data_IF_594121507129
#
_entry.id   IF_594121507129
#
_cell.length_a   1.000
_cell.length_b   1.000
_cell.length_c   1.000
_cell.angle_alpha   90.00
_cell.angle_beta   90.00
_cell.angle_gamma   90.00
#
_symmetry.space_group_name_H-M   'P 1'
#
loop_
_entity.id
_entity.type
_entity.pdbx_description
1 polymer ?
#
# COMPACT_ATOMS: atom_id res chain seq x y z
N UNK A 1 -20.52 -11.20 27.79
CA UNK A 1 -19.48 -10.27 28.54
C UNK A 1 -20.39 -8.63 28.10
N UNK A 2 -19.72 -7.70 29.37
CA UNK A 2 -20.70 -6.15 29.66
C UNK A 2 -19.93 -5.50 28.13
N UNK A 3 -20.56 -4.29 27.57
CA UNK A 3 -20.27 -3.83 26.65
C UNK A 3 -18.48 -2.65 26.88
N UNK A 4 -17.75 -2.87 26.21
CA UNK A 4 -16.89 -1.90 26.66
C UNK A 4 -17.00 -0.68 26.62
N UNK A 5 -18.18 0.01 25.72
CA UNK A 5 -17.83 1.41 25.65
C UNK A 5 -19.77 1.64 25.51
N UNK A 6 -19.90 2.74 25.37
CA UNK A 6 -21.37 3.29 25.65
C UNK A 6 -21.55 2.91 23.61
N UNK A 7 -20.48 3.75 22.72
CA UNK A 7 -20.34 3.85 21.34
C UNK A 7 -20.93 2.41 20.79
N UNK A 8 -20.25 1.26 21.38
CA UNK A 8 -20.23 -0.26 21.14
C UNK A 8 -22.04 -0.87 21.46
N UNK A 9 -22.27 -0.09 22.83
CA UNK A 9 -23.84 -0.72 22.91
C UNK A 9 -24.50 0.03 22.27
N UNK A 10 -24.43 1.43 21.59
CA UNK A 10 -25.13 1.87 20.36
C UNK A 10 -25.45 1.01 18.99
N UNK A 11 -23.86 0.54 19.08
CA UNK A 11 -23.59 0.27 17.73
C UNK A 11 -24.42 -1.08 17.76
N UNK A 12 -24.33 -2.23 18.55
CA UNK A 12 -25.33 -3.49 18.69
C UNK A 12 -26.94 -2.68 18.90
N UNK A 13 -27.13 -2.20 19.61
CA UNK A 13 -29.01 -1.86 19.17
C UNK A 13 -28.90 -1.62 18.31
N UNK A 14 -28.79 -0.53 17.34
CA UNK A 14 -28.93 -0.10 15.50
C UNK A 14 -28.92 -1.60 15.01
N UNK A 15 -27.47 -2.15 15.08
CA UNK A 15 -27.50 -3.87 14.52
C UNK A 15 -28.48 -4.43 14.48
N UNK A 16 -29.32 -5.02 16.04
CA UNK A 16 -30.28 -5.74 16.50
C UNK A 16 -31.63 -4.86 15.85
N UNK A 17 -31.87 -3.83 16.05
CA UNK A 17 -33.06 -3.28 15.20
C UNK A 17 -33.24 -3.13 13.83
N UNK A 18 -32.17 -3.62 12.99
CA UNK A 18 -32.03 -3.85 11.60
C UNK A 18 -31.80 -2.30 11.02
N UNK A 19 -31.27 -1.00 11.60
CA UNK A 19 -31.01 0.06 11.07
C UNK A 19 -29.52 0.35 11.29
N UNK A 20 -28.58 -0.51 11.44
CA UNK A 20 -27.43 -0.27 11.17
C UNK A 20 -26.78 -0.59 10.69
N UNK A 21 -25.68 0.09 9.59
CA UNK A 21 -24.97 -0.16 8.49
C UNK A 21 -23.59 -0.31 8.73
N UNK A 22 -23.47 -1.30 9.51
CA UNK A 22 -22.30 -1.18 10.30
C UNK A 22 -21.41 -2.81 10.19
N UNK A 23 -22.17 -3.47 9.24
CA UNK A 23 -21.88 -4.87 8.84
C UNK A 23 -21.70 -5.95 9.79
N UNK A 24 -22.65 -5.87 11.24
CA UNK A 24 -23.45 -6.84 11.72
C UNK A 24 -24.62 -7.34 11.64
N UNK A 25 -24.27 -8.52 11.30
CA UNK A 25 -25.83 -9.23 11.18
C UNK A 25 -26.82 -9.72 12.66
N UNK A 26 -28.12 -9.18 12.20
CA UNK A 26 -28.90 -8.81 13.48
C UNK A 26 -28.93 -9.60 14.15
N UNK A 27 -28.48 -11.09 13.71
CA UNK A 27 -29.24 -12.75 14.75
C UNK A 27 -27.57 -11.90 15.35
N UNK A 28 -26.93 -11.96 15.34
CA UNK A 28 -25.02 -11.56 16.05
C UNK A 28 -25.53 -10.41 17.12
N UNK A 29 -26.26 -9.52 16.92
CA UNK A 29 -26.27 -8.25 17.83
C UNK A 29 -27.40 -8.69 19.09
N UNK A 30 -28.39 -9.41 18.58
CA UNK A 30 -28.98 -9.89 19.25
C UNK A 30 -29.08 -11.08 20.27
N UNK A 31 -27.82 -11.60 20.14
CA UNK A 31 -27.14 -12.92 20.79
C UNK A 31 -26.63 -11.98 21.93
N UNK A 32 -25.76 -11.18 21.15
CA UNK A 32 -24.57 -10.05 22.43
C UNK A 32 -25.48 -9.43 23.31
N UNK A 33 -26.35 -8.87 22.91
CA UNK A 33 -27.17 -8.05 23.85
C UNK A 33 -27.94 -8.88 25.07
N UNK A 34 -28.10 -10.19 24.37
CA UNK A 34 -29.06 -11.17 25.73
C UNK A 34 -28.06 -11.13 26.47
N UNK A 35 -26.87 -11.81 26.29
CA UNK A 35 -25.79 -12.25 27.32
C UNK A 35 -24.92 -11.42 28.16
N UNK A 36 -24.92 -9.83 27.37
CA UNK A 36 -24.74 -8.82 28.13
C UNK A 36 -25.27 -8.20 29.10
N UNK A 37 -27.14 -8.81 29.56
CA UNK A 37 -28.01 -8.35 30.46
C UNK A 37 -27.56 -8.94 31.67
N UNK A 38 -27.16 -10.15 32.04
CA UNK A 38 -26.64 -11.17 32.65
C UNK A 38 -25.81 -10.69 34.15
N UNK A 39 -24.97 -9.47 33.71
CA UNK A 39 -23.79 -9.21 34.98
C UNK A 39 -24.34 -7.87 35.48
N UNK A 40 -24.68 -7.85 36.77
CA UNK A 40 -24.21 -6.64 37.32
C UNK A 40 -23.28 -6.02 37.61
N UNK A 41 -23.18 -4.59 37.13
CA UNK A 41 -22.01 -3.98 37.02
C UNK A 41 -21.37 -3.73 38.56
N UNK A 42 -20.29 -3.93 39.36
CA UNK A 42 -19.73 -3.83 40.60
C UNK A 42 -19.37 -2.39 40.38
N UNK A 43 -19.70 -1.31 41.05
CA UNK A 43 -19.26 -0.09 41.84
C UNK A 43 -18.12 0.01 41.84
N UNK A 44 -17.32 0.58 40.55
CA UNK A 44 -15.98 0.92 40.93
C UNK A 44 -15.95 2.41 41.89
N UNK A 45 -15.02 1.99 43.14
CA UNK A 45 -14.45 2.83 44.10
C UNK A 45 -13.25 3.49 43.46
N UNK A 46 -13.19 4.63 43.26
CA UNK A 46 -11.75 5.73 43.24
C UNK A 46 -10.24 4.99 44.03
N UNK A 47 -10.26 3.80 43.69
CA UNK A 47 -8.79 3.88 44.02
C UNK A 47 -7.94 2.62 43.60
N UNK A 48 -7.43 2.99 41.80
CA UNK A 48 -6.48 1.66 41.38
C UNK A 48 -4.81 1.57 41.84
N UNK A 49 -4.27 2.50 42.78
CA UNK A 49 -3.15 2.33 43.06
C UNK A 49 -2.50 1.55 44.36
N UNK A 50 -3.30 0.91 45.09
CA UNK A 50 -3.18 -0.13 46.08
C UNK A 50 -3.78 -1.37 46.11
N UNK A 51 -3.65 -2.01 44.88
CA UNK A 51 -3.75 -3.46 44.26
C UNK A 51 -2.66 -4.07 43.85
N UNK A 52 -1.73 -2.79 43.49
CA UNK A 52 -0.31 -3.57 42.31
C UNK A 52 0.78 -3.98 43.32
N UNK A 53 0.85 -3.65 45.08
CA UNK A 53 1.80 -4.08 45.65
C UNK A 53 2.34 -5.67 45.85
N UNK A 54 1.44 -6.58 45.71
CA UNK A 54 1.89 -8.05 45.98
C UNK A 54 0.53 -9.26 44.95
N UNK A 55 1.66 -9.14 44.10
CA UNK A 55 0.91 -10.08 43.63
C UNK A 55 0.84 -11.69 43.78
N UNK A 56 -0.03 -12.41 43.93
CA UNK A 56 -0.24 -13.92 44.69
C UNK A 56 -0.12 -14.81 43.60
N UNK A 57 0.88 -15.43 43.90
CA UNK A 57 1.52 -16.33 42.58
C UNK A 57 0.87 -17.52 42.53
N UNK A 58 -0.48 -17.57 43.27
CA UNK A 58 -1.85 -18.57 42.88
C UNK A 58 -2.78 -18.80 42.29
N UNK A 59 -2.56 -16.85 41.70
CA UNK A 59 -3.49 -16.02 40.97
C UNK A 59 -3.45 -16.14 39.32
N UNK A 60 -1.85 -15.78 39.46
CA UNK A 60 -1.32 -15.74 38.10
C UNK A 60 -0.95 -17.56 37.33
N UNK A 61 -1.48 -19.00 38.17
CA UNK A 61 -1.59 -19.73 37.45
C UNK A 61 -2.74 -20.20 37.24
N UNK A 62 -4.01 -19.82 38.33
CA UNK A 62 -5.62 -20.03 37.69
C UNK A 62 -5.55 -18.66 36.56
N UNK A 63 -5.15 -17.94 36.18
CA UNK A 63 -5.26 -16.95 34.92
C UNK A 63 -4.75 -17.63 33.94
N UNK A 64 -3.37 -18.30 33.77
CA UNK A 64 -2.67 -18.84 32.96
C UNK A 64 -3.45 -20.45 32.62
N UNK A 65 -4.23 -21.11 33.13
CA UNK A 65 -4.88 -21.99 33.09
C UNK A 65 -6.21 -21.67 32.13
N UNK A 66 -6.67 -20.72 32.83
CA UNK A 66 -8.03 -19.83 32.37
C UNK A 66 -7.87 -19.35 30.69
N UNK A 67 -6.82 -18.55 30.67
CA UNK A 67 -6.12 -18.33 29.29
C UNK A 67 -6.05 -19.96 27.82
N UNK A 68 -5.68 -20.36 28.53
CA UNK A 68 -5.04 -21.77 28.28
C UNK A 68 -6.61 -21.91 27.59
N UNK A 69 -7.62 -22.25 28.33
CA UNK A 69 -8.76 -22.92 27.89
C UNK A 69 -9.76 -22.33 26.95
N UNK A 70 -9.44 -20.68 27.09
CA UNK A 70 -9.72 -19.77 26.09
C UNK A 70 -9.33 -19.97 24.52
N UNK A 71 -8.27 -20.11 24.72
CA UNK A 71 -7.31 -20.39 23.40
C UNK A 71 -7.38 -21.89 22.90
N UNK A 72 -7.67 -22.85 23.60
CA UNK A 72 -8.80 -24.06 23.06
C UNK A 72 -10.01 -24.15 22.66
N UNK A 73 -10.56 -23.20 23.18
CA UNK A 73 -11.60 -22.93 22.34
C UNK A 73 -11.58 -22.38 21.34
N UNK A 74 -11.04 -21.48 21.31
CA UNK A 74 -11.42 -20.44 19.94
C UNK A 74 -10.36 -21.22 19.10
N UNK A 75 -9.27 -22.04 18.95
CA UNK A 75 -8.83 -22.86 18.12
C UNK A 75 -9.91 -23.63 17.65
N UNK A 76 -10.49 -24.25 18.47
CA UNK A 76 -11.86 -25.20 17.91
C UNK A 76 -12.91 -24.94 17.23
N UNK A 77 -13.19 -23.45 17.52
CA UNK A 77 -14.19 -22.60 16.66
C UNK A 77 -13.32 -22.29 15.05
N UNK A 78 -12.27 -22.00 15.52
CA UNK A 78 -11.57 -21.58 13.84
C UNK A 78 -11.18 -23.21 12.96
N UNK A 79 -11.17 -24.12 13.80
CA UNK A 79 -11.20 -25.44 12.87
C UNK A 79 -12.82 -25.79 12.63
N UNK A 80 -13.79 -25.72 13.16
CA UNK A 80 -15.24 -25.72 13.27
C UNK A 80 -15.46 -25.03 11.44
N UNK A 81 -15.16 -23.80 12.03
CA UNK A 81 -15.44 -22.87 10.24
C UNK A 81 -14.76 -22.98 9.18
N UNK A 82 -13.46 -23.88 9.71
CA UNK A 82 -12.69 -24.36 8.27
C UNK A 82 -13.49 -25.45 7.72
N UNK A 83 -14.05 -26.26 8.74
CA UNK A 83 -14.68 -27.49 8.30
C UNK A 83 -16.53 -27.34 7.35
N UNK A 84 -17.13 -26.28 8.09
CA UNK A 84 -18.08 -25.73 7.14
C UNK A 84 -17.92 -24.74 6.12
N UNK A 85 -16.44 -24.15 5.77
CA UNK A 85 -16.38 -23.84 4.78
C UNK A 85 -15.67 -24.77 3.29
N UNK A 86 -16.25 -26.57 3.72
CA UNK A 86 -15.97 -27.16 2.58
C UNK A 86 -17.58 -27.38 2.01
N UNK A 87 -18.19 -27.17 1.92
CA UNK A 87 -20.13 -27.35 1.28
C UNK A 87 -20.64 -26.12 1.00
N UNK A 88 -19.73 -25.05 -0.36
CA UNK A 88 -20.58 -24.65 -0.96
C UNK A 88 -19.50 -24.43 -2.21
N UNK A 89 -18.77 -25.18 -3.25
CA UNK A 89 -17.90 -24.60 -4.31
C UNK A 89 -18.93 -23.66 -5.23
N UNK A 90 -18.42 -22.56 -5.38
CA UNK A 90 -18.79 -21.40 -6.03
C UNK A 90 -18.79 -22.11 -7.09
N UNK A 91 -19.76 -22.56 -8.20
CA UNK A 91 -19.65 -22.72 -9.42
C UNK A 91 -19.14 -21.92 -10.67
N UNK A 92 -18.92 -20.91 -9.86
CA UNK A 92 -18.07 -19.55 -10.47
C UNK A 92 -16.67 -19.43 -10.45
N UNK A 93 -16.00 -18.65 -11.75
CA UNK A 93 -14.71 -18.74 -11.71
C UNK A 93 -14.43 -17.49 -10.30
N UNK A 94 -12.56 -17.85 -10.21
CA UNK A 94 -11.72 -17.33 -9.51
C UNK A 94 -12.16 -15.32 -9.12
N UNK A 95 -12.77 -15.04 -8.74
CA UNK A 95 -13.19 -13.59 -9.15
C UNK A 95 -14.74 -13.04 -9.71
N UNK A 96 -15.74 -14.42 -9.71
CA UNK A 96 -17.10 -14.30 -10.17
C UNK A 96 -17.81 -14.34 -8.48
N UNK A 97 -19.10 -14.04 -8.13
CA UNK A 97 -20.12 -14.86 -7.44
C UNK A 97 -21.43 -15.22 -8.20
N UNK A 98 -22.39 -16.01 -7.63
CA UNK A 98 -23.36 -16.65 -8.05
C UNK A 98 -24.22 -15.67 -7.92
N UNK A 99 -25.11 -15.21 -8.79
CA UNK A 99 -26.22 -14.34 -8.52
C UNK A 99 -27.61 -14.72 -9.47
N UNK A 100 -27.96 -16.25 -8.58
CA UNK A 100 -29.41 -16.95 -8.90
C UNK A 100 -28.45 -17.83 -10.50
N UNK A 101 -29.55 -18.29 -11.03
CA UNK A 101 -29.49 -18.96 -12.37
C UNK A 101 -30.20 -18.09 -13.62
N UNK A 102 -29.71 -18.09 -14.91
CA UNK A 102 -29.53 -18.05 -16.18
C UNK A 102 -30.26 -19.18 -16.79
N UNK A 103 -31.10 -19.02 -17.96
CA UNK A 103 -31.15 -19.95 -19.19
C UNK A 103 -30.52 -19.81 -20.55
N UNK A 104 -29.67 -20.88 -20.57
CA UNK A 104 -28.89 -20.66 -22.09
C UNK A 104 -28.85 -21.87 -22.53
N UNK A 105 -29.38 -21.97 -23.96
CA UNK A 105 -29.62 -22.86 -24.96
C UNK A 105 -30.86 -24.04 -24.20
N UNK A 106 -31.54 -23.21 -23.28
CA UNK A 106 -32.87 -24.57 -22.95
C UNK A 106 -32.23 -25.41 -21.69
N UNK A 107 -31.44 -24.55 -21.08
CA UNK A 107 -30.26 -25.36 -19.47
C UNK A 107 -30.29 -24.05 -18.34
N UNK A 108 -30.93 -24.20 -17.35
CA UNK A 108 -31.05 -23.53 -16.59
C UNK A 108 -29.25 -23.53 -15.64
N UNK A 109 -28.19 -22.51 -15.85
CA UNK A 109 -26.84 -22.84 -15.81
C UNK A 109 -26.76 -21.41 -14.61
N UNK A 110 -25.29 -21.44 -13.91
CA UNK A 110 -25.44 -20.50 -12.78
C UNK A 110 -24.91 -19.33 -13.40
N UNK A 111 -25.68 -18.02 -13.04
CA UNK A 111 -25.25 -16.60 -13.35
C UNK A 111 -24.26 -15.61 -12.41
N UNK A 112 -22.98 -16.61 -12.94
CA UNK A 112 -21.75 -15.73 -12.53
C UNK A 112 -21.45 -14.44 -12.32
N UNK A 113 -21.68 -13.27 -11.79
CA UNK A 113 -21.54 -12.00 -12.24
C UNK A 113 -20.31 -11.61 -11.40
N UNK A 114 -19.21 -10.47 -11.95
CA UNK A 114 -18.18 -9.99 -11.40
C UNK A 114 -18.05 -9.68 -9.67
N UNK A 115 -17.42 -10.07 -8.75
CA UNK A 115 -17.19 -9.78 -7.56
C UNK A 115 -16.60 -8.67 -7.03
N UNK A 116 -17.76 -8.16 -6.81
CA UNK A 116 -17.00 -6.26 -6.41
C UNK A 116 -16.58 -6.42 -5.19
N UNK A 117 -16.35 -7.27 -4.56
CA UNK A 117 -15.60 -7.23 -3.05
C UNK A 117 -14.63 -8.08 -3.06
N UNK A 118 -14.14 -9.22 -4.25
CA UNK A 118 -12.91 -9.76 -4.62
C UNK A 118 -11.77 -8.85 -4.08
N UNK A 119 -10.74 -9.07 -3.93
CA UNK A 119 -9.63 -8.58 -3.42
C UNK A 119 -8.69 -8.69 -5.18
N UNK A 120 -8.55 -7.51 -5.74
CA UNK A 120 -8.14 -6.83 -7.12
C UNK A 120 -7.18 -8.42 -7.40
N UNK A 121 -7.04 -9.14 -8.62
CA UNK A 121 -6.14 -10.30 -8.51
C UNK A 121 -4.44 -9.36 -8.64
N UNK A 122 -3.63 -9.80 -7.46
CA UNK A 122 -2.41 -9.97 -8.09
C UNK A 122 -2.22 -9.67 -9.12
N UNK A 123 -1.66 -8.09 -9.58
CA UNK A 123 -1.31 -8.45 -10.83
C UNK A 123 -0.39 -9.04 -10.91
N UNK A 124 -0.77 -10.02 -11.55
CA UNK A 124 -0.34 -11.33 -11.95
C UNK A 124 1.20 -10.47 -13.36
N UNK A 125 2.04 -10.35 -13.07
CA UNK A 125 2.82 -10.00 -14.30
C UNK A 125 2.62 -10.66 -15.77
N UNK A 126 2.02 -9.55 -16.41
CA UNK A 126 1.42 -9.67 -17.89
C UNK A 126 2.29 -10.88 -18.25
N UNK A 127 1.31 -12.33 -18.71
CA UNK A 127 1.95 -13.11 -19.51
C UNK A 127 2.85 -13.12 -20.45
N UNK A 128 3.97 -13.38 -19.84
CA UNK A 128 5.67 -13.32 -21.18
C UNK A 128 4.87 -13.82 -22.19
N UNK A 129 5.00 -13.24 -24.01
CA UNK A 129 4.36 -13.95 -24.36
C UNK A 129 5.00 -15.20 -25.20
N UNK A 130 4.16 -16.36 -24.97
CA UNK A 130 4.53 -17.34 -25.71
C UNK A 130 5.68 -17.76 -26.32
N UNK A 131 5.65 -16.89 -27.11
CA UNK A 131 6.59 -17.10 -28.19
C UNK A 131 8.32 -16.61 -28.09
N UNK A 132 8.05 -16.16 -26.88
CA UNK A 132 9.82 -15.81 -26.63
C UNK A 132 10.53 -14.47 -27.75
N UNK A 133 9.69 -13.45 -28.04
CA UNK A 133 9.84 -12.26 -28.92
C UNK A 133 10.29 -11.48 -27.58
N UNK A 134 11.49 -10.83 -28.09
CA UNK A 134 11.51 -9.53 -27.24
C UNK A 134 10.66 -8.50 -26.85
N UNK A 135 10.60 -7.92 -25.56
CA UNK A 135 9.43 -7.38 -24.83
C UNK A 135 9.51 -5.95 -26.31
N UNK A 136 8.84 -5.85 -27.06
CA UNK A 136 8.09 -4.33 -27.68
C UNK A 136 7.76 -3.73 -27.14
N UNK A 137 8.52 -2.75 -26.68
CA UNK A 137 8.17 -1.10 -25.73
C UNK A 137 7.22 -0.93 -26.75
N UNK A 138 6.14 -0.16 -26.51
CA UNK A 138 5.14 0.47 -26.63
C UNK A 138 4.52 1.79 -26.30
N UNK A 139 3.86 2.86 -26.86
CA UNK A 139 3.67 4.12 -26.60
C UNK A 139 2.79 4.75 -26.93
N UNK A 140 1.95 5.64 -26.17
CA UNK A 140 0.21 6.32 -26.97
C UNK A 140 0.05 7.82 -26.54
N UNK A 141 -0.93 8.50 -27.00
CA UNK A 141 -1.23 9.63 -26.62
C UNK A 141 -2.72 9.74 -26.20
N UNK A 142 -2.57 10.20 -24.89
CA UNK A 142 -3.94 10.64 -24.22
C UNK A 142 -4.26 12.34 -24.54
N UNK A 143 -5.45 12.24 -25.38
CA UNK A 143 -5.70 13.89 -25.68
C UNK A 143 -6.87 14.15 -24.94
N UNK A 144 -6.53 15.29 -24.22
CA UNK A 144 -7.47 16.04 -23.24
C UNK A 144 -7.80 17.27 -23.85
N UNK A 145 -8.85 17.72 -23.93
CA UNK A 145 -9.58 18.66 -23.96
C UNK A 145 -9.51 19.72 -22.75
N UNK A 146 -9.79 21.19 -23.44
CA UNK A 146 -9.90 22.21 -22.06
C UNK A 146 -11.13 22.14 -21.04
N UNK A 147 -11.99 21.30 -21.36
CA UNK A 147 -13.45 20.45 -21.03
C UNK A 147 -12.73 19.21 -19.83
N UNK A 148 -11.82 18.95 -19.97
CA UNK A 148 -11.63 17.75 -19.26
C UNK A 148 -11.80 16.25 -20.39
N UNK A 149 -12.81 16.37 -20.97
CA UNK A 149 -12.48 15.06 -22.06
C UNK A 149 -11.73 14.30 -22.86
N UNK A 150 -11.44 13.39 -22.90
CA UNK A 150 -10.14 12.55 -23.62
C UNK A 150 -10.66 12.11 -24.47
N UNK A 151 -10.00 11.94 -25.78
CA UNK A 151 -10.23 10.88 -26.58
C UNK A 151 -9.85 9.55 -26.76
N UNK A 152 -11.12 8.45 -26.81
CA UNK A 152 -11.14 7.24 -26.43
C UNK A 152 -10.89 6.35 -27.81
N UNK A 153 -10.21 5.15 -28.27
CA UNK A 153 -10.66 4.11 -29.20
C UNK A 153 -10.70 3.04 -28.86
N UNK A 154 -11.45 2.17 -29.71
CA UNK A 154 -12.17 1.30 -29.55
C UNK A 154 -11.04 -0.18 -29.94
N UNK A 155 -10.48 -1.16 -28.99
CA UNK A 155 -9.60 -2.09 -30.29
C UNK A 155 -10.26 -3.11 -30.54
N UNK A 156 -10.41 -3.33 -31.91
CA UNK A 156 -10.69 -4.62 -32.39
C UNK A 156 -10.58 -5.92 -32.02
N UNK A 157 -10.63 -7.05 -32.34
CA UNK A 157 -10.36 -8.43 -32.44
C UNK A 157 -8.99 -9.08 -32.47
N UNK A 158 -8.36 -8.23 -33.08
CA UNK A 158 -6.47 -8.49 -33.39
C UNK A 158 -6.10 -7.95 -31.76
N UNK A 159 -4.71 -8.33 -31.63
CA UNK A 159 -3.98 -8.05 -30.39
C UNK A 159 -4.60 -8.62 -28.58
N UNK A 160 -3.93 -8.27 -28.17
CA UNK A 160 -3.95 -8.12 -26.33
C UNK A 160 -5.86 -7.21 -25.79
N UNK A 161 -6.29 -7.69 -24.96
CA UNK A 161 -7.26 -7.00 -24.42
C UNK A 161 -8.50 -6.60 -25.47
N UNK A 162 -8.48 -7.90 -26.40
CA UNK A 162 -9.84 -7.12 -27.94
C UNK A 162 -11.14 -6.85 -27.37
N UNK A 163 -11.55 -5.69 -28.05
CA UNK A 163 -12.81 -4.85 -27.27
C UNK A 163 -12.98 -3.71 -26.41
N UNK A 164 -11.43 -3.74 -25.54
CA UNK A 164 -11.05 -2.66 -24.46
C UNK A 164 -11.11 -1.25 -24.82
N UNK A 165 -11.22 -0.21 -24.61
CA UNK A 165 -11.11 0.96 -24.95
C UNK A 165 -9.72 1.85 -24.16
N UNK A 166 -9.44 1.91 -25.08
CA UNK A 166 -7.49 3.00 -24.84
C UNK A 166 -7.58 3.95 -25.78
N UNK A 167 -6.19 4.66 -25.18
CA UNK A 167 -5.58 6.16 -25.84
C UNK A 167 -5.23 5.50 -27.20
N UNK A 168 -5.17 6.00 -28.23
CA UNK A 168 -3.66 6.19 -29.32
C UNK A 168 -2.64 5.79 -29.41
N UNK A 169 -1.78 4.40 -29.48
CA UNK A 169 -1.06 4.06 -29.61
C UNK A 169 -0.39 2.44 -29.76
N UNK A 170 0.85 2.05 -30.00
CA UNK A 170 1.14 1.23 -30.38
C UNK A 170 2.73 0.89 -30.07
N UNK A 171 3.17 -0.46 -30.67
CA UNK A 171 4.74 -0.91 -30.80
C UNK A 171 5.39 0.14 -30.97
N UNK A 172 6.69 0.54 -30.25
CA UNK A 172 8.10 0.94 -31.32
C UNK A 172 8.74 0.11 -32.04
N UNK A 173 8.97 0.97 -33.08
CA UNK A 173 9.54 0.20 -34.24
C UNK A 173 11.14 0.21 -34.20
N UNK A 174 12.04 -0.84 -34.80
CA UNK A 174 13.49 -0.42 -34.38
C UNK A 174 13.83 1.12 -34.38
N UNK A 175 15.08 1.45 -33.45
CA UNK A 175 16.10 2.51 -33.60
C UNK A 175 14.93 4.32 -33.34
N UNK A 176 13.38 3.87 -33.12
CA UNK A 176 12.41 4.95 -32.77
C UNK A 176 12.48 5.09 -31.20
N UNK A 177 12.23 6.47 -31.03
CA UNK A 177 11.84 6.85 -29.26
C UNK A 177 10.46 6.86 -29.31
N UNK A 178 10.04 6.65 -27.71
CA UNK A 178 8.89 6.57 -26.97
C UNK A 178 7.63 7.56 -27.89
N UNK A 179 8.31 9.28 -28.02
CA UNK A 179 7.71 9.89 -28.70
C UNK A 179 7.00 9.84 -30.25
N UNK A 180 7.98 9.63 -30.44
CA UNK A 180 8.00 9.65 -32.32
C UNK A 180 7.15 8.58 -32.63
N UNK A 181 6.82 6.73 -32.01
CA UNK A 181 6.31 5.98 -31.98
C UNK A 181 4.95 6.13 -31.22
N UNK A 182 4.49 7.13 -30.25
CA UNK A 182 3.59 7.69 -29.79
C UNK A 182 2.57 8.31 -31.12
N UNK A 183 3.30 9.68 -31.85
CA UNK A 183 3.12 10.20 -32.64
C UNK A 183 2.13 9.82 -34.38
N UNK A 184 3.61 8.29 -34.14
CA UNK A 184 3.10 7.46 -35.66
C UNK A 184 2.16 7.02 -35.49
N UNK A 185 1.70 5.96 -34.32
CA UNK A 185 0.61 5.61 -34.17
C UNK A 185 -0.26 6.08 -33.67
N UNK A 186 -0.67 7.37 -33.47
CA UNK A 186 -1.74 7.92 -33.35
C UNK A 186 -2.02 8.64 -35.11
N UNK A 187 -1.40 8.86 -35.63
CA UNK A 187 -1.26 9.29 -37.40
C UNK A 187 -1.80 8.12 -37.26
N UNK A 188 -1.13 6.84 -37.50
CA UNK A 188 -1.87 4.96 -38.29
C UNK A 188 -3.61 4.77 -37.64
N UNK A 189 -4.19 5.34 -36.00
CA UNK A 189 -5.09 4.67 -35.61
C UNK A 189 -5.92 5.77 -35.92
N UNK A 190 -5.82 7.29 -36.01
CA UNK A 190 -6.49 8.25 -35.80
C UNK A 190 -6.77 8.94 -36.86
N UNK A 191 -5.95 9.27 -37.85
CA UNK A 191 -5.75 10.23 -38.94
C UNK A 191 -4.63 11.11 -38.60
N UNK A 192 -4.68 11.43 -37.27
CA UNK A 192 -4.16 12.87 -37.19
C UNK A 192 -2.60 13.16 -36.93
N UNK A 193 -2.33 13.56 -37.61
CA UNK A 193 -0.45 14.11 -37.22
C UNK A 193 -0.40 15.12 -36.61
N UNK A 194 -0.34 14.69 -34.97
CA UNK A 194 -0.38 16.48 -34.06
C UNK A 194 0.93 15.70 -34.23
N UNK A 195 1.10 17.57 -33.49
CA UNK A 195 2.13 18.21 -33.71
C UNK A 195 2.64 19.32 -32.35
N UNK A 196 1.69 18.86 -31.58
CA UNK A 196 1.12 19.65 -30.05
C UNK A 196 2.60 19.46 -29.41
N UNK A 197 2.68 19.67 -28.28
CA UNK A 197 3.94 19.32 -27.40
C UNK A 197 3.36 18.15 -26.75
N UNK A 198 4.01 17.24 -26.07
CA UNK A 198 3.24 15.94 -25.18
C UNK A 198 4.40 16.00 -24.34
N UNK A 199 4.09 15.94 -23.15
CA UNK A 199 4.20 15.85 -21.49
C UNK A 199 4.12 14.21 -21.38
N UNK A 200 5.09 14.02 -20.61
CA UNK A 200 5.58 12.31 -20.66
C UNK A 200 4.77 12.09 -19.53
N UNK A 201 3.70 11.41 -18.91
CA UNK A 201 2.88 11.44 -18.08
C UNK A 201 2.79 10.35 -17.05
N UNK A 202 3.61 8.89 -17.88
CA UNK A 202 3.54 7.69 -17.32
C UNK A 202 4.37 6.76 -17.85
N UNK A 203 4.87 5.99 -17.45
CA UNK A 203 5.88 5.10 -17.98
C UNK A 203 6.04 4.02 -17.09
N UNK A 204 5.67 2.82 -17.35
CA UNK A 204 5.49 1.41 -16.93
C UNK A 204 6.62 0.12 -16.81
N UNK A 205 7.83 0.88 -17.87
CA UNK A 205 8.48 0.09 -18.75
C UNK A 205 8.44 -0.48 -19.87
N UNK A 206 7.07 -0.50 -20.04
CA UNK A 206 6.45 -1.43 -21.32
C UNK A 206 5.80 -0.49 -22.11
N UNK A 207 4.80 0.94 -21.44
CA UNK A 207 4.29 1.37 -22.00
C UNK A 207 4.36 2.89 -21.58
N UNK A 208 4.24 3.71 -22.89
CA UNK A 208 4.70 4.57 -22.44
C UNK A 208 3.64 6.02 -22.26
N UNK A 209 2.98 6.61 -21.74
CA UNK A 209 1.35 7.16 -21.91
C UNK A 209 2.24 8.78 -21.86
N UNK A 210 2.04 9.78 -22.98
CA UNK A 210 1.71 11.00 -23.26
C UNK A 210 0.72 11.08 -22.78
N UNK A 211 0.68 12.72 -22.71
CA UNK A 211 -0.25 14.03 -22.62
C UNK A 211 -0.06 14.78 -23.45
N UNK A 212 -1.15 15.13 -23.95
CA UNK A 212 -1.93 16.36 -25.03
C UNK A 212 -2.41 17.26 -24.46
N UNK A 213 -2.67 18.06 -23.43
CA UNK A 213 -3.67 18.92 -22.97
C UNK A 213 -3.98 19.84 -23.54
N UNK A 214 -5.58 20.58 -23.50
CA UNK A 214 -5.94 21.54 -23.80
C UNK A 214 -6.16 21.53 -25.34
N UNK A 215 -6.21 20.30 -25.94
CA UNK A 215 -6.43 20.40 -27.65
C UNK A 215 -7.71 20.36 -27.66
N UNK A 216 -8.33 21.01 -29.49
CA UNK A 216 -10.15 20.96 -29.53
C UNK A 216 -10.08 19.71 -30.37
N UNK A 217 -11.24 19.26 -29.58
CA UNK A 217 -11.65 17.82 -30.87
C UNK A 217 -11.35 17.76 -32.05
N UNK A 218 -10.92 16.54 -32.78
CA UNK A 218 -10.82 16.89 -34.02
C UNK A 218 -11.43 15.63 -34.44
N UNK A 219 -11.70 15.27 -35.82
CA UNK A 219 -12.25 13.91 -36.61
C UNK A 219 -11.17 13.03 -36.07
N UNK A 220 -11.99 12.06 -36.28
CA UNK A 220 -11.13 10.90 -35.99
C UNK A 220 -11.50 9.99 -37.23
N UNK A 221 -10.48 9.54 -37.92
CA UNK A 221 -10.75 8.14 -39.01
C UNK A 221 -9.45 7.21 -38.78
N UNK A 222 -10.12 6.04 -37.85
CA UNK A 222 -9.61 4.94 -37.78
C UNK A 222 -9.28 3.84 -38.78
N UNK A 223 -7.88 3.48 -38.38
CA UNK A 223 -7.40 2.62 -39.16
C UNK A 223 -8.65 1.02 -38.83
N UNK A 224 -8.03 -0.36 -39.57
CA UNK A 224 -8.97 -1.10 -39.35
C UNK A 224 -8.66 -2.35 -37.77
N UNK A 225 -7.75 -1.67 -37.38
CA UNK A 225 -6.86 -2.38 -35.96
C UNK A 225 -8.10 -1.75 -34.61
N UNK A 226 -8.39 0.08 -34.82
CA UNK A 226 -9.95 -0.06 -34.22
C UNK A 226 -11.29 -0.04 -34.87
N UNK A 227 -12.21 -0.04 -33.64
CA UNK A 227 -13.76 -0.45 -34.16
C UNK A 227 -14.77 1.01 -33.81
N UNK A 228 -14.55 1.71 -33.02
CA UNK A 228 -14.91 2.91 -32.82
C UNK A 228 -14.22 4.13 -31.98
N UNK A 229 -14.33 5.48 -31.61
CA UNK A 229 -13.95 6.12 -31.28
C UNK A 229 -14.70 6.82 -30.22
N UNK A 230 -14.83 7.76 -28.81
CA UNK A 230 -15.77 8.60 -28.20
C UNK A 230 -14.47 9.36 -27.70
N UNK A 231 -15.34 10.74 -27.40
CA UNK A 231 -14.83 12.12 -26.59
C UNK A 231 -15.73 11.96 -25.48
N UNK A 232 -15.15 11.59 -23.95
CA UNK A 232 -15.93 11.31 -22.95
C UNK A 232 -14.68 12.08 -21.83
N UNK A 233 -15.24 12.45 -20.67
CA UNK A 233 -14.89 12.08 -19.38
C UNK A 233 -14.17 11.33 -18.46
N UNK A 234 -13.54 11.52 -17.98
CA UNK A 234 -12.74 10.04 -17.44
C UNK A 234 -13.48 9.07 -16.53
N UNK A 235 -14.67 9.95 -15.62
CA UNK A 235 -15.47 9.30 -15.05
C UNK A 235 -16.99 9.22 -15.45
N UNK A 236 -17.30 9.32 -16.84
CA UNK A 236 -17.32 8.84 -18.24
C UNK A 236 -17.35 7.74 -19.13
N UNK A 237 -16.24 7.28 -18.98
CA UNK A 237 -15.09 6.70 -19.55
C UNK A 237 -15.87 5.39 -20.54
N UNK A 238 -15.89 5.13 -21.79
CA UNK A 238 -16.38 3.65 -22.11
C UNK A 238 -16.28 2.77 -21.55
N UNK A 239 -16.89 1.88 -21.24
CA UNK A 239 -16.26 0.15 -20.67
C UNK A 239 -16.43 -0.86 -22.23
N UNK A 240 -15.34 -1.73 -21.65
CA UNK A 240 -14.67 -1.68 -20.68
C UNK A 240 -13.20 -1.02 -20.63
N UNK A 241 -12.45 -0.12 -20.00
CA UNK A 241 -10.99 -0.23 -20.22
C UNK A 241 -9.74 -0.79 -20.46
N UNK A 242 -8.89 -0.91 -21.30
CA UNK A 242 -7.45 -1.46 -21.25
C UNK A 242 -7.09 -1.19 -19.61
N UNK A 243 -6.11 -2.29 -18.94
CA UNK A 243 -6.06 -1.80 -17.84
C UNK A 243 -5.09 -0.94 -17.35
N UNK A 244 -4.11 -0.66 -18.25
CA UNK A 244 -2.98 0.64 -18.19
C UNK A 244 -3.46 1.82 -18.16
N UNK A 245 -4.72 2.18 -19.14
CA UNK A 245 -5.43 3.36 -19.21
C UNK A 245 -5.94 3.70 -17.83
N UNK A 246 -6.45 3.02 -17.10
CA UNK A 246 -6.97 2.84 -15.47
C UNK A 246 -5.97 3.71 -14.64
N UNK A 247 -4.78 3.21 -15.20
CA UNK A 247 -3.53 3.70 -14.13
C UNK A 247 -3.13 5.09 -14.75
N UNK A 248 -3.34 5.34 -15.91
CA UNK A 248 -2.76 6.78 -16.72
C UNK A 248 -3.54 7.74 -16.51
N UNK A 249 -5.14 7.28 -15.70
CA UNK A 249 -5.81 8.09 -15.15
C UNK A 249 -5.75 8.88 -14.40
N UNK A 250 -5.41 7.79 -12.72
CA UNK A 250 -5.07 8.06 -11.79
C UNK A 250 -3.76 9.12 -12.08
N UNK A 251 -2.49 8.87 -13.06
CA UNK A 251 -1.55 9.69 -12.93
C UNK A 251 -1.53 11.38 -13.15
N UNK A 252 -2.41 11.28 -14.36
CA UNK A 252 -3.05 12.74 -14.64
C UNK A 252 -4.21 12.93 -14.12
N UNK A 253 -4.97 12.49 -13.32
CA UNK A 253 -5.62 13.12 -12.23
C UNK A 253 -4.92 13.51 -10.41
N UNK A 254 -3.61 13.10 -10.71
CA UNK A 254 -3.32 13.53 -8.95
C UNK A 254 -2.55 14.53 -9.28
N UNK A 255 -2.92 16.09 -8.64
CA UNK A 255 -2.96 16.91 -8.05
C UNK A 255 -2.13 17.88 -7.11
N UNK A 256 -1.69 17.01 -6.08
CA UNK A 256 -0.92 17.09 -5.17
C UNK A 256 0.16 16.37 -4.56
N UNK A 257 0.94 16.42 -3.58
CA UNK A 257 2.26 15.96 -3.46
C UNK A 257 1.45 14.60 -2.62
N UNK A 258 0.00 14.75 -2.12
CA UNK A 258 -0.36 13.40 -1.25
C UNK A 258 -0.99 12.71 -2.59
N UNK A 259 -2.01 13.13 -3.86
CA UNK A 259 -2.06 12.27 -4.66
C UNK A 259 -0.91 11.36 -5.32
N UNK A 260 0.43 12.14 -5.70
CA UNK A 260 1.75 11.27 -5.74
C UNK A 260 2.22 10.18 -4.94
N UNK A 261 2.03 11.01 -3.63
CA UNK A 261 2.44 9.94 -2.55
C UNK A 261 1.91 8.34 -2.71
N UNK A 262 0.35 9.12 -3.05
CA UNK A 262 -0.04 7.70 -2.90
C UNK A 262 -0.25 6.56 -3.78
N UNK A 263 0.26 7.29 -5.18
CA UNK A 263 0.66 6.35 -6.30
C UNK A 263 2.42 5.90 -6.47
N UNK A 264 2.77 6.37 -5.47
CA UNK A 264 4.60 5.82 -5.27
C UNK A 264 3.86 4.68 -3.85
N UNK A 265 2.94 4.83 -2.97
CA UNK A 265 3.09 3.93 -2.11
C UNK A 265 2.31 2.69 -2.87
N UNK A 266 1.66 2.57 -3.49
CA UNK A 266 0.99 1.74 -4.56
C UNK A 266 1.68 0.86 -5.26
N UNK A 267 3.02 1.60 -5.62
CA UNK A 267 3.95 1.23 -6.83
C UNK A 267 3.58 1.64 -8.41
N UNK A 268 2.79 2.67 -8.80
CA UNK A 268 2.05 2.96 -9.38
C UNK A 268 3.52 4.12 -10.59
N UNK A 269 3.42 4.41 -9.41
CA UNK A 269 4.78 5.66 -9.79
C UNK A 269 6.25 5.30 -9.37
N UNK A 270 7.44 5.72 -9.64
CA UNK A 270 8.52 5.03 -8.87
C UNK A 270 8.71 6.29 -7.94
N UNK A 271 10.09 5.96 -7.48
CA UNK A 271 10.71 6.28 -5.94
C UNK A 271 12.25 6.78 -6.69
N UNK A 272 12.72 7.64 -6.93
CA UNK A 272 11.92 9.11 -6.15
C UNK A 272 10.83 10.06 -6.97
N UNK A 273 9.99 10.75 -6.50
CA UNK A 273 9.55 11.83 -7.67
C UNK A 273 9.78 13.43 -7.45
N UNK A 274 9.98 13.94 -7.95
CA UNK A 274 10.20 15.32 -8.29
C UNK A 274 8.77 15.87 -7.68
N UNK A 275 8.72 16.77 -7.00
CA UNK A 275 7.72 17.50 -6.77
C UNK A 275 7.67 19.17 -6.02
N UNK A 276 7.07 20.01 -7.31
CA UNK A 276 7.59 21.66 -6.65
C UNK A 276 9.11 21.27 -6.06
N UNK A 277 9.51 21.85 -5.28
CA UNK A 277 10.51 22.58 -4.72
C UNK A 277 11.23 20.92 -3.90
N UNK A 278 10.60 19.78 -3.68
CA UNK A 278 10.99 18.90 -3.03
C UNK A 278 11.03 17.46 -3.83
N UNK A 279 11.72 16.45 -3.18
CA UNK A 279 11.36 15.48 -3.81
C UNK A 279 10.55 14.64 -3.00
N UNK A 280 9.86 13.53 -3.30
CA UNK A 280 9.09 12.39 -2.76
C UNK A 280 9.79 11.04 -2.79
N UNK A 281 10.75 10.47 -1.50
CA UNK A 281 10.83 9.42 -1.68
C UNK A 281 10.34 8.24 -0.68
N UNK A 282 10.18 6.82 -1.24
CA UNK A 282 9.53 6.11 -0.67
C UNK A 282 10.95 4.86 0.35
N UNK A 283 11.13 5.31 1.74
CA UNK A 283 11.56 4.90 3.29
C UNK A 283 11.02 3.71 3.72
N UNK A 284 11.72 3.29 3.97
CA UNK A 284 11.49 2.32 5.42
C UNK A 284 11.72 2.79 6.62
N UNK A 285 10.91 3.19 7.66
CA UNK A 285 10.31 3.58 8.43
C UNK A 285 11.30 2.40 10.04
N UNK A 286 10.80 1.19 9.77
CA UNK A 286 11.35 0.28 10.79
C UNK A 286 10.63 -1.24 9.93
N UNK A 287 11.42 -1.79 10.63
CA UNK A 287 11.29 -3.35 10.38
C UNK A 287 10.26 -3.73 11.83
N UNK A 288 9.96 -5.04 12.18
CA UNK A 288 9.91 -5.98 12.97
C UNK A 288 10.70 -7.58 13.02
N UNK A 289 10.32 -8.13 14.47
CA UNK A 289 10.75 -9.06 14.49
C UNK A 289 12.23 -9.32 15.11
N UNK A 290 13.46 -10.29 14.78
CA UNK A 290 14.54 -10.34 15.27
C UNK A 290 15.76 -9.29 14.20
N UNK A 291 16.28 -8.75 14.91
CA UNK A 291 17.86 -8.01 13.83
C UNK A 291 18.58 -8.15 15.43
N UNK A 292 19.78 -7.17 14.92
CA UNK A 292 21.27 -7.60 14.97
C UNK A 292 21.72 -6.12 15.35
N UNK A 293 22.12 -5.57 16.38
CA UNK A 293 22.56 -4.14 16.46
C UNK A 293 24.43 -4.51 16.35
N UNK A 294 25.09 -4.33 15.34
CA UNK A 294 26.78 -4.61 14.99
C UNK A 294 27.78 -4.00 16.03
N UNK A 295 27.25 -2.54 16.44
CA UNK A 295 27.48 -1.57 16.60
C UNK A 295 28.09 -2.10 18.50
N UNK A 296 27.04 -3.02 18.98
CA UNK A 296 26.92 -3.17 20.69
C UNK A 296 26.71 -4.67 21.05
N UNK A 297 26.88 -5.45 20.11
CA UNK A 297 26.89 -6.63 19.63
C UNK A 297 25.84 -7.27 20.60
N UNK A 298 24.55 -6.37 19.99
CA UNK A 298 23.20 -7.06 20.48
C UNK A 298 22.24 -7.53 19.73
N UNK A 299 21.31 -8.68 19.80
CA UNK A 299 19.94 -8.67 19.10
C UNK A 299 18.95 -8.03 19.82
N UNK A 300 18.22 -7.42 18.60
CA UNK A 300 17.16 -7.28 19.23
C UNK A 300 15.93 -7.54 18.70
N UNK A 301 14.95 -7.74 19.55
CA UNK A 301 13.58 -8.37 19.31
C UNK A 301 12.04 -7.49 19.10
N UNK A 302 11.52 -7.04 18.05
CA UNK A 302 10.51 -5.94 18.13
C UNK A 302 9.25 -6.34 17.63
N UNK A 303 8.17 -6.45 18.41
CA UNK A 303 6.90 -7.37 18.60
C UNK A 303 6.00 -6.32 17.44
N UNK A 304 5.31 -7.33 16.27
CA UNK A 304 4.91 -6.90 15.88
C UNK A 304 3.88 -5.82 15.89
N UNK A 305 3.01 -6.05 17.04
CA UNK A 305 1.59 -6.01 17.72
C UNK A 305 1.80 -4.51 18.04
N UNK A 306 2.99 -3.93 18.60
CA UNK A 306 3.82 -2.88 19.29
C UNK A 306 3.54 -2.01 17.64
N UNK A 307 4.45 -2.48 16.63
CA UNK A 307 4.78 -1.41 15.68
C UNK A 307 3.70 -1.64 14.03
N UNK A 308 2.98 -2.58 14.07
CA UNK A 308 2.29 -3.02 12.93
C UNK A 308 0.56 -2.41 12.96
N UNK A 309 0.45 -1.37 13.44
CA UNK A 309 -1.18 -0.89 13.82
C UNK A 309 -0.95 0.57 13.90
N UNK A 310 -2.09 0.60 13.46
CA UNK A 310 -2.57 2.31 13.27
C UNK A 310 -1.73 3.76 14.18
N UNK A 311 -2.21 3.21 15.44
CA UNK A 311 -1.61 4.12 16.31
C UNK A 311 0.16 4.69 16.28
N UNK A 312 0.63 3.33 16.01
CA UNK A 312 2.25 3.39 15.46
C UNK A 312 2.17 4.04 14.10
N UNK A 313 1.78 3.61 13.17
CA UNK A 313 1.67 4.42 12.16
C UNK A 313 1.36 5.94 12.03
N UNK A 314 0.45 6.36 12.68
CA UNK A 314 -0.22 7.56 12.89
C UNK A 314 1.17 8.77 13.58
N UNK A 315 1.88 8.35 14.43
CA UNK A 315 2.61 8.44 15.43
C UNK A 315 4.42 8.69 14.16
N UNK A 316 4.25 7.65 13.17
CA UNK A 316 5.26 8.28 12.24
C UNK A 316 5.39 9.35 11.28
N UNK A 317 3.88 9.61 11.40
CA UNK A 317 3.48 11.15 10.46
C UNK A 317 4.32 12.41 10.66
N UNK A 318 4.78 12.80 10.41
CA UNK A 318 5.63 14.02 10.22
C UNK A 318 7.00 13.72 11.33
N UNK A 319 7.65 12.42 11.27
CA UNK A 319 8.71 11.82 11.85
C UNK A 319 9.49 12.65 10.96
N UNK A 320 11.02 13.29 11.86
CA UNK A 320 12.00 13.82 10.88
C UNK A 320 12.81 12.82 10.26
N UNK A 321 12.79 13.40 9.27
CA UNK A 321 14.41 12.72 8.24
C UNK A 321 15.33 13.53 8.25
N UNK A 322 16.22 12.85 8.92
CA UNK A 322 18.31 13.38 8.64
C UNK A 322 19.14 12.23 8.17
N UNK A 323 20.21 12.98 7.83
CA UNK A 323 21.38 12.20 7.28
C UNK A 323 22.02 12.05 8.59
N UNK A 324 22.46 10.71 8.55
CA UNK A 324 22.97 10.17 9.74
C UNK A 324 22.35 10.55 10.89
N UNK A 325 23.12 9.24 11.94
CA UNK A 325 22.56 9.61 13.25
C UNK A 325 23.23 11.06 14.00
N UNK A 326 22.58 11.67 15.20
CA UNK A 326 23.26 12.65 15.85
C UNK A 326 24.06 11.97 16.71
N UNK A 327 25.14 12.42 17.68
CA UNK A 327 26.43 11.95 18.37
C UNK A 327 25.48 11.69 19.87
N UNK A 328 24.57 12.66 19.69
CA UNK A 328 22.81 12.03 21.59
C UNK A 328 22.10 10.79 20.50
N UNK A 329 21.20 10.59 21.88
CA UNK A 329 20.33 9.77 21.17
C UNK A 329 18.95 10.20 20.26
N UNK A 330 19.22 11.69 20.81
CA UNK A 330 17.69 12.48 20.34
C UNK A 330 18.45 13.77 19.74
N UNK A 331 17.59 14.29 18.96
CA UNK A 331 17.93 15.68 18.26
C UNK A 331 17.80 16.66 19.32
N UNK A 332 18.57 17.50 19.38
CA UNK A 332 18.82 18.99 19.97
C UNK A 332 18.28 20.19 18.98
N UNK A 333 18.41 21.26 19.51
CA UNK A 333 18.20 22.44 18.45
C UNK A 333 18.67 22.61 17.63
N UNK A 334 20.19 22.18 17.73
CA UNK A 334 21.39 22.84 16.71
C UNK A 334 21.23 21.52 15.94
N UNK A 335 21.44 19.90 16.00
CA UNK A 335 21.47 18.39 15.61
C UNK A 335 20.14 18.42 14.19
N UNK A 336 19.12 19.02 15.28
CA UNK A 336 18.13 19.41 14.33
C UNK A 336 18.28 20.64 12.67
N UNK A 337 18.89 21.70 13.26
CA UNK A 337 18.62 22.55 12.22
C UNK A 337 20.42 22.25 11.13
N UNK A 338 21.29 21.25 11.71
CA UNK A 338 22.33 20.91 10.79
C UNK A 338 22.10 19.71 10.39
N UNK A 339 21.14 19.05 10.47
CA UNK A 339 20.74 17.26 10.03
C UNK A 339 19.26 17.16 9.05
N UNK A 340 18.53 17.82 9.39
CA UNK A 340 17.11 17.78 9.16
C UNK A 340 16.84 17.69 7.64
N UNK A 341 16.65 17.37 6.90
CA UNK A 341 16.30 17.22 5.26
C UNK A 341 15.36 16.87 4.63
N UNK A 342 13.91 16.43 5.85
CA UNK A 342 12.78 16.41 5.62
C UNK A 342 11.64 15.84 6.38
N UNK A 343 10.80 15.22 6.32
CA UNK A 343 10.10 14.88 7.04
C UNK A 343 8.65 13.96 6.30
N UNK A 344 8.28 12.55 7.33
CA UNK A 344 7.78 11.64 6.85
C UNK A 344 6.33 12.24 6.32
N UNK A 345 5.66 11.77 5.51
CA UNK A 345 4.32 12.05 4.96
C UNK A 345 3.57 10.68 4.92
N UNK A 346 2.67 10.50 4.69
CA UNK A 346 1.23 8.89 4.52
C UNK A 346 2.20 7.74 5.10
N UNK A 347 2.50 7.52 6.39
CA UNK A 347 2.93 6.27 6.70
C UNK A 347 2.36 5.39 6.57
N UNK A 348 2.43 3.98 6.52
CA UNK A 348 1.52 3.04 5.73
C UNK A 348 3.00 1.42 6.57
N UNK A 349 1.77 0.48 6.65
CA UNK A 349 2.00 -1.04 6.77
C UNK A 349 2.58 -1.84 5.79
N UNK A 350 3.59 -2.08 5.41
CA UNK A 350 3.72 -3.08 3.89
C UNK A 350 4.92 -4.28 4.66
N UNK A 351 4.09 -5.56 4.49
CA UNK A 351 4.36 -6.67 5.04
C UNK A 351 4.72 -6.78 6.35
N UNK A 352 5.58 -7.02 6.83
CA UNK A 352 6.08 -6.75 8.40
C UNK A 352 7.05 -5.70 8.45
N UNK A 353 6.79 -4.73 8.27
CA UNK A 353 7.77 -3.32 8.19
C UNK A 353 6.80 -2.26 8.25
N UNK A 354 7.14 -0.75 8.45
CA UNK A 354 6.35 0.15 8.23
C UNK A 354 7.51 0.83 7.48
N UNK A 355 6.76 1.78 6.42
CA UNK A 355 7.13 2.51 5.76
C UNK A 355 6.30 3.96 5.44
N UNK A 356 7.37 4.75 4.40
CA UNK A 356 6.43 5.86 4.43
C UNK A 356 6.82 7.03 3.35
N UNK A 357 6.43 8.25 2.52
CA UNK A 357 6.75 8.45 1.60
C UNK A 357 7.20 9.73 2.40
N UNK A 358 8.76 10.47 2.16
CA UNK A 358 9.51 11.42 2.69
C UNK A 358 9.44 12.34 1.64
N UNK A 359 9.13 13.21 2.04
CA UNK A 359 9.71 14.82 1.69
C UNK A 359 10.68 15.51 2.12
N UNK A 360 11.59 15.65 0.94
CA UNK A 360 13.25 15.77 0.99
C UNK A 360 13.20 16.75 0.42
N UNK A 361 13.36 18.42 0.73
CA UNK A 361 13.98 19.58 0.39
C UNK A 361 15.86 19.72 0.41
N UNK A 362 16.65 19.03 0.74
CA UNK A 362 17.98 19.24 0.16
C UNK A 362 18.40 18.26 -1.41
N UNK A 363 18.25 18.66 -2.08
CA UNK A 363 19.34 18.93 -3.19
C UNK A 363 20.48 17.88 -3.17
N UNK A 364 20.96 18.25 -2.31
CA UNK A 364 22.60 17.57 -2.19
C UNK A 364 22.26 16.04 -1.44
N UNK A 365 21.92 16.47 -0.23
CA UNK A 365 21.51 14.71 0.43
C UNK A 365 20.29 13.85 -0.60
N UNK A 366 19.43 14.35 -1.51
CA UNK A 366 18.57 13.99 -2.61
C UNK A 366 19.88 12.95 -3.63
N UNK A 367 20.95 13.81 -3.83
CA UNK A 367 21.93 12.86 -4.74
C UNK A 367 22.60 11.75 -4.51
N UNK A 368 23.31 12.71 -3.33
CA UNK A 368 23.59 11.72 -2.05
C UNK A 368 22.76 9.65 -1.93
N UNK A 369 21.40 10.02 -1.73
CA UNK A 369 20.65 8.74 -1.48
C UNK A 369 20.47 8.50 -2.94
N UNK A 370 20.51 9.21 -4.11
CA UNK A 370 20.76 8.79 -5.21
C UNK A 370 21.74 7.69 -5.58
N UNK A 371 22.69 8.24 -5.49
CA UNK A 371 23.93 7.19 -5.24
C UNK A 371 24.12 6.16 -5.00
N UNK A 372 23.20 5.38 -4.02
CA UNK A 372 22.43 3.86 -3.83
C UNK A 372 23.46 3.92 -2.26
N UNK A 373 23.80 2.39 -2.07
CA UNK A 373 23.73 1.71 -0.88
C UNK A 373 23.75 3.01 0.25
N UNK A 374 22.29 2.81 0.57
CA UNK A 374 22.14 3.88 1.05
C UNK A 374 20.78 2.63 2.29
N UNK A 375 20.70 3.03 3.49
CA UNK A 375 19.82 2.40 4.93
C UNK A 375 19.01 3.36 5.55
N UNK A 376 17.95 2.79 5.87
CA UNK A 376 17.70 3.81 7.09
C UNK A 376 17.56 3.31 8.28
N UNK A 377 17.34 3.88 9.68
CA UNK A 377 17.86 3.13 11.00
C UNK A 377 16.67 4.27 11.80
N UNK A 378 15.75 4.19 12.24
CA UNK A 378 14.68 4.72 13.22
C UNK A 378 15.41 4.68 14.40
N UNK A 379 15.20 6.59 15.09
CA UNK A 379 15.40 6.51 16.29
C UNK A 379 14.25 6.49 17.48
N UNK A 380 14.41 5.22 18.07
CA UNK A 380 13.20 5.16 18.85
C UNK A 380 13.63 5.23 20.36
N UNK A 381 12.86 6.01 21.18
CA UNK A 381 13.19 6.16 22.67
C UNK A 381 12.59 5.18 23.57
N UNK A 382 12.80 4.59 24.44
CA UNK A 382 11.94 3.94 25.92
C UNK A 382 12.44 4.30 26.74
N UNK A 383 11.45 4.60 27.75
CA UNK A 383 11.22 5.02 29.24
C UNK A 383 11.36 3.85 30.05
N UNK A 384 11.68 4.15 31.53
CA UNK A 384 11.07 3.14 32.42
C UNK A 384 9.86 2.27 32.17
N UNK A 385 8.78 2.79 31.52
CA UNK A 385 7.38 2.66 31.32
C UNK A 385 7.39 1.96 30.20
N UNK A 386 8.31 1.76 29.11
CA UNK A 386 8.29 0.72 27.79
C UNK A 386 8.04 -0.63 28.25
N UNK A 387 8.33 -1.17 29.55
CA UNK A 387 8.65 -2.47 29.48
C UNK A 387 9.66 -3.56 28.73
N UNK A 388 11.15 -2.94 28.43
CA UNK A 388 11.85 -3.36 27.76
C UNK A 388 12.55 -4.26 28.82
N UNK A 389 12.65 -5.55 28.02
CA UNK A 389 13.63 -6.60 28.66
C UNK A 389 14.59 -7.30 28.19
N UNK A 390 15.68 -7.13 29.14
CA UNK A 390 16.84 -8.24 28.75
C UNK A 390 17.05 -9.19 28.94
N UNK A 391 17.17 -10.33 27.72
CA UNK A 391 17.91 -11.87 27.82
C UNK A 391 18.93 -12.36 27.53
N UNK A 392 19.25 -13.36 27.89
CA UNK A 392 20.50 -13.93 26.49
C UNK A 392 19.54 -15.15 25.82
N UNK A 393 20.48 -14.79 24.72
CA UNK A 393 20.33 -16.40 23.78
C UNK A 393 20.94 -17.59 24.56
N UNK A 394 20.66 -18.30 23.28
CA UNK A 394 21.22 -19.70 24.02
C UNK A 394 22.95 -20.24 23.81
N UNK A 395 23.20 -18.81 22.54
CA UNK A 395 25.12 -18.68 22.39
C UNK A 395 25.24 -17.50 23.84
N UNK A 396 24.77 -16.68 24.88
CA UNK A 396 25.18 -16.46 25.81
C UNK A 396 25.05 -14.59 24.94
N UNK A 397 24.99 -14.30 24.22
CA UNK A 397 24.54 -13.01 23.96
C UNK A 397 23.79 -12.20 23.94
N UNK A 398 23.47 -10.64 24.40
CA UNK A 398 22.38 -9.67 24.99
C UNK A 398 21.65 -10.12 23.69
N UNK A 399 19.92 -9.95 24.21
CA UNK A 399 18.48 -9.93 23.54
C UNK A 399 17.67 -9.20 24.28
N UNK A 400 17.83 -7.98 23.61
CA UNK A 400 16.68 -7.14 24.05
C UNK A 400 15.35 -7.07 23.47
N UNK A 401 14.21 -7.29 24.37
CA UNK A 401 13.39 -7.19 23.66
C UNK A 401 12.47 -5.77 23.92
N UNK A 402 12.04 -5.39 22.91
CA UNK A 402 11.48 -3.83 22.99
C UNK A 402 10.15 -4.36 23.87
N UNK A 403 9.63 -3.09 24.27
CA UNK A 403 8.61 -2.75 24.57
C UNK A 403 7.45 -1.71 24.07
N UNK A 404 7.22 -0.80 24.47
CA UNK A 404 6.20 0.40 23.74
C UNK A 404 6.75 1.54 23.59
N UNK A 405 7.54 1.72 22.40
CA UNK A 405 7.82 3.19 22.55
C UNK A 405 7.08 4.40 23.01
N UNK A 406 8.34 5.06 23.49
CA UNK A 406 7.92 6.47 24.58
C UNK A 406 8.13 7.75 23.37
N UNK A 407 9.26 7.40 22.71
CA UNK A 407 9.58 8.86 21.89
C UNK A 407 9.92 7.74 20.21
N UNK A 408 9.02 8.65 19.01
CA UNK A 408 9.65 8.60 17.54
C UNK A 408 10.58 9.64 17.95
N UNK A 409 11.77 9.50 17.71
CA UNK A 409 12.47 11.37 17.40
C UNK A 409 12.77 11.16 16.13
N UNK A 410 13.50 10.43 15.60
CA UNK A 410 13.99 11.00 13.59
C UNK A 410 13.86 9.15 13.20
N UNK A 411 14.07 9.56 11.66
CA UNK A 411 14.43 8.57 10.92
C UNK A 411 16.38 9.12 10.42
N UNK A 412 17.31 8.33 10.65
CA UNK A 412 18.18 8.82 9.57
C UNK A 412 18.27 7.74 8.51
N UNK A 413 18.84 8.56 7.46
CA UNK A 413 19.23 8.01 6.19
C UNK A 413 20.57 8.15 6.30
N UNK A 414 21.30 6.66 6.01
CA UNK A 414 22.05 6.25 6.89
C UNK A 414 23.42 5.63 5.42
N UNK A 415 24.31 6.26 5.25
CA UNK A 415 24.87 6.02 3.96
C UNK A 415 26.43 5.07 4.50
N UNK A 416 27.33 4.63 3.66
CA UNK A 416 28.24 3.56 3.22
C UNK A 416 29.11 4.07 3.94
N UNK A 417 29.32 5.25 3.71
CA UNK A 417 30.69 6.33 4.15
C UNK A 417 30.49 6.45 5.25
N UNK A 418 29.56 6.25 6.19
CA UNK A 418 29.82 6.52 7.50
C UNK A 418 29.46 5.17 8.24
N UNK A 419 29.64 3.90 7.26
CA UNK A 419 30.23 2.33 7.65
C UNK A 419 28.42 1.72 8.40
N UNK A 420 27.40 2.13 8.59
CA UNK A 420 26.38 1.48 9.30
C UNK A 420 25.44 1.15 8.33
N UNK A 421 25.26 0.32 8.00
CA UNK A 421 23.54 -0.88 8.01
C UNK A 421 23.19 -0.50 8.83
N UNK A 422 21.47 -0.32 8.46
CA UNK A 422 20.49 0.25 9.08
C UNK A 422 20.35 -1.26 9.97
N UNK A 423 19.98 -1.30 10.91
CA UNK A 423 19.48 -2.25 12.22
C UNK A 423 18.46 -3.32 11.56
N UNK A 424 17.66 -2.84 10.40
CA UNK A 424 16.26 -3.99 9.48
C UNK A 424 16.65 -3.98 8.07
N UNK A 425 18.18 -4.11 8.14
CA UNK A 425 18.65 -4.99 7.09
C UNK A 425 18.72 -6.76 6.96
N UNK A 426 17.36 -7.00 7.01
CA UNK A 426 17.41 -8.29 7.36
C UNK A 426 18.48 -9.23 6.54
N UNK A 427 18.93 -9.30 5.07
CA UNK A 427 19.90 -9.50 4.14
C UNK A 427 20.99 -8.71 4.04
N UNK A 428 21.24 -8.30 5.25
CA UNK A 428 22.45 -7.54 5.16
C UNK A 428 23.24 -6.71 4.02
N UNK A 429 22.59 -6.70 3.03
CA UNK A 429 22.84 -5.64 2.15
C UNK A 429 22.04 -4.16 2.59
N UNK A 430 22.57 -2.86 1.99
CA UNK A 430 21.72 -1.88 2.66
C UNK A 430 20.54 -1.79 1.91
N UNK A 431 19.13 -1.58 2.32
CA UNK A 431 17.70 -1.63 2.12
C UNK A 431 17.16 -0.54 3.24
N UNK A 432 15.82 0.02 2.72
CA UNK A 432 14.68 0.98 3.22
C UNK A 432 14.73 1.88 2.81
N UNK A 433 15.37 2.07 1.36
CA UNK A 433 15.07 3.82 0.36
C UNK A 433 15.14 2.44 -0.78
N UNK A 434 13.79 2.81 -1.80
CA UNK A 434 13.22 2.70 -2.80
C UNK A 434 13.15 3.13 -3.66
N UNK A 435 14.65 2.84 -4.41
CA UNK A 435 14.83 3.68 -5.74
C UNK A 435 14.63 2.93 -6.69
N UNK A 436 13.40 3.23 -7.36
CA UNK A 436 13.31 2.37 -8.51
C UNK A 436 13.29 3.54 -9.92
N UNK A 437 14.76 3.04 -10.50
CA UNK A 437 15.29 4.07 -11.54
C UNK A 437 14.56 2.90 -12.61
N UNK A 438 13.56 4.22 -13.37
CA UNK A 438 13.32 3.53 -14.56
C UNK A 438 14.68 3.12 -14.95
N UNK A 439 14.97 1.75 -15.73
CA UNK A 439 16.03 1.47 -16.41
C UNK A 439 15.98 2.40 -17.83
N UNK A 440 17.03 3.03 -17.71
CA UNK A 440 17.22 3.71 -18.95
C UNK A 440 17.88 2.69 -19.50
N UNK A 441 17.54 1.72 -20.41
CA UNK A 441 18.19 0.81 -21.47
C UNK A 441 18.75 1.43 -22.28
N UNK A 442 20.33 1.22 -21.89
CA UNK A 442 20.88 1.63 -23.29
C UNK A 442 21.12 1.03 -24.34
#
# INVERSE_FOLDING_TARGET
MPFESEAQRKAMYAAASGHGNIGIPEKVAKEFIQHSKTDEVPEITDDPIHALAHPDQGNVKSQLQLLSAEISKLARLVSNAKDDAKQDEDPCWKGYKQMGMKEKDGKSVPNCIPDAEAPLPEMERFPIDPQGGPFTRAAGIMFTTNDGETLFIRRGNGGDFPGTWCVPGGHLAEGESDEEAARRECKEETGIDFQGALERLHDDGQFVTFLARGVEKFPVTLNYESTGFDWAKPEQAPQPLHPGLEVAFKVAGAGTELDIAHLMRDNILPSPQPYGNMHLLNIRITGTGLAYRSKIGEHVWRDASLYLNQEFVDRCNGLMVIMDHPDGAVLDTKEFKDRAIGSIMLPYIKGDEVWGIAKIYDDKAMAEICEGDISTSPAVVFDEFSGNTTLRTEAGEPLLIEGTPFLLDHIAIVTKSHGSKGVWDKGGEPAGVLLTNPEVSD
#
